data_IF_963739071850
#
_entry.id   IF_963739071850
#
_cell.length_a   1.000
_cell.length_b   1.000
_cell.length_c   1.000
_cell.angle_alpha   90.00
_cell.angle_beta   90.00
_cell.angle_gamma   90.00
#
_symmetry.space_group_name_H-M   'P 1'
#
loop_
_entity.id
_entity.type
_entity.pdbx_description
1 polymer ?
#
# COMPACT_ATOMS: atom_id res chain seq x y z
N UNK A 1 9.73 -2.92 -15.14
CA UNK A 1 9.96 -4.55 -16.07
C UNK A 1 8.14 -4.63 -15.87
N UNK A 2 7.41 -4.00 -15.58
CA UNK A 2 6.31 -4.42 -15.07
C UNK A 2 5.76 -5.05 -13.81
N UNK A 3 6.14 -4.52 -12.56
CA UNK A 3 5.73 -4.04 -11.34
C UNK A 3 4.83 -3.93 -11.11
N UNK A 4 3.46 -4.62 -11.33
CA UNK A 4 2.39 -3.87 -10.29
C UNK A 4 2.71 -3.59 -8.51
N UNK A 5 2.58 -2.01 -8.48
CA UNK A 5 2.34 -1.79 -6.88
C UNK A 5 1.18 -2.73 -6.25
N UNK A 6 1.52 -3.18 -5.07
CA UNK A 6 0.38 -3.86 -4.07
C UNK A 6 0.20 -5.56 -4.54
N UNK A 7 -0.47 -5.64 -6.21
CA UNK A 7 -0.83 -6.89 -6.68
C UNK A 7 0.62 -8.07 -6.30
N UNK A 8 1.62 -7.32 -6.88
CA UNK A 8 3.16 -7.97 -6.85
C UNK A 8 3.82 -8.80 -5.66
N UNK A 9 3.98 -9.96 -5.49
CA UNK A 9 4.95 -10.24 -4.67
C UNK A 9 6.00 -11.00 -5.28
N UNK A 10 7.30 -10.39 -4.82
CA UNK A 10 8.63 -11.20 -5.33
C UNK A 10 8.78 -12.71 -4.36
N UNK A 11 8.79 -13.40 -5.22
CA UNK A 11 9.27 -14.89 -4.04
C UNK A 11 10.23 -15.10 -4.23
N UNK A 12 11.39 -14.83 -5.64
CA UNK A 12 12.63 -15.56 -5.60
C UNK A 12 13.09 -14.28 -6.81
N UNK A 13 14.25 -14.16 -6.73
CA UNK A 13 15.61 -13.81 -7.09
C UNK A 13 16.62 -14.84 -7.72
N UNK A 14 16.89 -14.99 -9.46
CA UNK A 14 17.28 -16.49 -9.60
C UNK A 14 16.84 -17.69 -9.31
N UNK A 15 17.61 -18.12 -8.25
CA UNK A 15 17.74 -19.69 -7.67
C UNK A 15 17.11 -19.58 -6.38
N UNK A 16 17.51 -18.36 -6.36
CA UNK A 16 17.10 -17.98 -4.19
C UNK A 16 15.40 -17.47 -4.25
N UNK A 17 14.97 -18.34 -2.94
CA UNK A 17 13.61 -18.41 -2.85
C UNK A 17 13.62 -16.96 -1.43
N UNK A 18 12.85 -16.03 -1.56
CA UNK A 18 12.86 -14.91 -0.66
C UNK A 18 11.70 -15.62 0.53
N UNK A 19 12.23 -16.62 1.35
CA UNK A 19 11.00 -17.03 2.51
C UNK A 19 11.24 -16.45 3.58
N UNK A 20 12.13 -15.20 4.12
CA UNK A 20 12.58 -14.87 5.08
C UNK A 20 12.46 -13.31 5.28
N UNK A 21 12.05 -12.40 6.19
CA UNK A 21 12.58 -11.10 6.71
C UNK A 21 14.03 -11.22 6.41
N UNK A 22 14.82 -10.36 5.89
CA UNK A 22 16.17 -10.61 5.64
C UNK A 22 16.79 -9.35 4.41
N UNK A 23 17.82 -9.09 4.70
CA UNK A 23 18.69 -8.12 3.67
C UNK A 23 19.16 -8.83 2.24
N UNK A 24 18.58 -9.98 2.15
CA UNK A 24 19.25 -11.55 1.07
C UNK A 24 18.52 -10.61 -0.47
N UNK A 25 17.35 -10.19 -0.46
CA UNK A 25 16.83 -9.37 -1.45
C UNK A 25 17.73 -8.09 -2.08
N UNK A 26 17.96 -7.44 -1.25
CA UNK A 26 18.67 -6.31 -1.78
C UNK A 26 20.06 -6.50 -2.06
N UNK A 27 21.17 -7.75 -1.04
CA UNK A 27 22.46 -8.10 -1.52
C UNK A 27 22.02 -9.08 -2.72
N UNK A 28 21.34 -9.49 -2.97
CA UNK A 28 21.21 -10.26 -4.25
C UNK A 28 20.96 -9.14 -5.55
N UNK A 29 19.98 -7.94 -4.80
CA UNK A 29 20.30 -7.25 -6.45
C UNK A 29 21.49 -6.62 -6.26
N UNK A 30 22.51 -6.06 -5.28
CA UNK A 30 23.52 -5.50 -5.20
C UNK A 30 24.71 -6.11 -6.11
N UNK A 31 24.29 -7.56 -6.12
CA UNK A 31 25.11 -8.57 -6.33
C UNK A 31 25.19 -8.51 -8.21
N UNK A 32 23.93 -8.38 -8.42
CA UNK A 32 23.50 -7.79 -9.93
C UNK A 32 23.30 -6.62 -10.63
N UNK A 33 24.07 -5.92 -10.23
CA UNK A 33 23.92 -4.26 -10.30
C UNK A 33 24.59 -4.37 -12.59
N UNK A 34 23.90 -3.70 -12.80
CA UNK A 34 24.16 -3.91 -14.97
C UNK A 34 23.62 -5.08 -15.32
N UNK A 35 22.81 -6.18 -14.46
CA UNK A 35 22.99 -7.20 -14.79
C UNK A 35 21.75 -7.66 -14.83
N UNK A 36 21.08 -8.53 -15.88
CA UNK A 36 19.74 -9.77 -15.70
C UNK A 36 19.56 -10.46 -15.10
N UNK A 37 18.85 -10.51 -14.03
CA UNK A 37 18.17 -11.39 -13.23
C UNK A 37 16.82 -11.66 -13.06
N UNK A 38 16.55 -12.68 -12.72
CA UNK A 38 15.03 -12.98 -13.40
C UNK A 38 14.35 -13.03 -11.85
N UNK A 39 13.36 -12.54 -11.90
CA UNK A 39 12.22 -12.74 -10.79
C UNK A 39 10.91 -13.63 -10.96
N UNK A 40 10.75 -14.65 -9.64
CA UNK A 40 9.33 -14.86 -9.48
C UNK A 40 8.50 -14.13 -9.15
N UNK A 41 7.48 -13.97 -9.38
CA UNK A 41 6.47 -12.84 -8.92
C UNK A 41 4.76 -13.81 -8.95
N UNK A 42 4.24 -13.42 -7.97
CA UNK A 42 2.97 -13.98 -7.92
C UNK A 42 2.25 -12.46 -7.47
N UNK A 43 1.34 -12.52 -8.56
CA UNK A 43 0.30 -11.23 -8.55
C UNK A 43 -1.09 -11.53 -8.01
N UNK A 44 -1.37 -11.25 -6.57
CA UNK A 44 -2.75 -11.66 -6.38
C UNK A 44 -3.75 -11.13 -6.61
N UNK A 45 -4.06 -10.13 -8.04
CA UNK A 45 -5.22 -10.02 -8.85
C UNK A 45 -5.41 -10.71 -9.57
N UNK A 46 -4.50 -11.16 -10.29
CA UNK A 46 -4.54 -12.20 -11.50
C UNK A 46 -4.46 -13.83 -10.75
N UNK A 47 -4.08 -13.79 -9.42
CA UNK A 47 -3.79 -15.16 -8.70
C UNK A 47 -2.35 -16.09 -9.68
N UNK A 48 -1.50 -15.38 -10.19
CA UNK A 48 -0.71 -16.44 -11.40
C UNK A 48 0.52 -15.99 -10.84
N UNK A 49 1.56 -17.04 -11.06
CA UNK A 49 3.01 -16.79 -11.21
C UNK A 49 3.21 -16.16 -12.71
N UNK A 50 4.44 -15.22 -12.58
CA UNK A 50 4.95 -15.52 -13.83
C UNK A 50 6.44 -14.41 -13.08
N UNK A 51 7.38 -14.78 -14.62
CA UNK A 51 8.99 -14.49 -14.38
C UNK A 51 9.07 -13.54 -14.94
N UNK A 52 10.09 -11.97 -14.28
CA UNK A 52 9.92 -11.36 -14.76
C UNK A 52 11.29 -10.76 -15.05
N UNK A 53 12.10 -10.56 -15.84
CA UNK A 53 13.80 -10.30 -16.04
C UNK A 53 13.68 -8.34 -15.86
N UNK A 54 14.63 -8.65 -14.82
CA UNK A 54 14.75 -7.16 -14.51
C UNK A 54 16.20 -6.76 -14.04
N UNK A 55 16.81 -5.65 -14.84
CA UNK A 55 18.51 -5.37 -14.70
C UNK A 55 18.72 -3.89 -13.48
N UNK A 56 19.01 -4.32 -12.70
CA UNK A 56 19.43 -3.40 -11.35
C UNK A 56 19.74 -2.47 -11.59
N UNK A 57 20.07 -1.23 -11.19
CA UNK A 57 21.13 -0.32 -11.77
C UNK A 57 20.95 0.94 -10.61
N UNK A 58 22.13 1.19 -11.08
CA UNK A 58 22.21 2.72 -10.22
C UNK A 58 22.33 4.00 -11.37
N UNK A 59 22.29 4.03 -12.72
CA UNK A 59 22.00 4.71 -13.85
C UNK A 59 20.77 5.27 -14.18
N UNK A 60 19.55 5.17 -13.70
CA UNK A 60 18.34 5.20 -13.99
C UNK A 60 17.88 6.53 -13.33
N UNK A 61 18.82 7.11 -12.45
CA UNK A 61 18.57 8.68 -11.51
C UNK A 61 17.14 8.62 -10.62
N UNK A 62 16.98 7.77 -10.01
CA UNK A 62 15.93 7.56 -9.18
C UNK A 62 16.77 6.75 -8.09
N UNK A 63 15.86 6.64 -6.52
CA UNK A 63 16.78 6.01 -5.42
C UNK A 63 16.45 4.58 -5.59
N UNK A 64 17.47 3.86 -5.17
CA UNK A 64 17.74 1.89 -5.31
C UNK A 64 17.70 1.55 -6.95
N UNK A 65 18.16 -0.02 -6.35
CA UNK A 65 18.13 -0.49 -7.76
C UNK A 65 17.19 -1.20 -8.79
N UNK A 66 16.05 -0.93 -8.29
CA UNK A 66 14.80 -1.36 -8.77
C UNK A 66 13.61 -0.25 -9.20
N UNK A 67 13.66 0.34 -8.42
CA UNK A 67 13.00 1.82 -8.47
C UNK A 67 11.34 1.05 -7.91
N UNK A 68 11.67 0.44 -7.17
CA UNK A 68 10.00 -0.09 -6.18
C UNK A 68 10.77 -0.09 -4.74
N UNK A 69 9.99 0.57 -3.60
CA UNK A 69 9.93 0.26 -2.40
C UNK A 69 9.15 -0.98 -2.17
N UNK A 70 9.64 -2.64 -1.15
CA UNK A 70 9.43 -3.59 -1.24
C UNK A 70 9.49 -3.87 0.61
N UNK A 71 8.34 -4.51 0.93
CA UNK A 71 8.35 -5.00 2.37
C UNK A 71 8.26 -6.58 2.18
N UNK A 72 8.98 -6.86 3.54
CA UNK A 72 9.01 -8.15 3.13
C UNK A 72 7.12 -8.70 4.07
N UNK A 73 6.28 -8.96 3.62
CA UNK A 73 5.03 -9.39 4.01
C UNK A 73 4.41 -10.92 3.25
N UNK A 74 3.58 -11.34 4.25
CA UNK A 74 2.78 -12.77 3.63
C UNK A 74 1.60 -11.76 2.39
N UNK A 75 1.77 -12.45 1.03
CA UNK A 75 0.18 -12.50 0.38
C UNK A 75 -0.96 -13.09 1.22
N UNK A 76 -0.81 -13.96 2.21
CA UNK A 76 -1.75 -14.14 2.89
C UNK A 76 -3.06 -13.37 3.54
N UNK A 77 -3.93 -13.10 3.00
CA UNK A 77 -4.63 -11.93 4.02
C UNK A 77 -4.29 -10.35 3.46
N UNK A 78 -2.92 -10.43 2.39
CA UNK A 78 -2.97 -9.00 1.56
C UNK A 78 -4.08 -8.25 1.20
N UNK A 79 -5.18 -9.13 0.57
CA UNK A 79 -6.52 -8.29 0.19
C UNK A 79 -7.70 -8.05 1.30
N UNK A 80 -6.98 -8.10 2.46
CA UNK A 80 -7.94 -8.32 3.68
C UNK A 80 -7.62 -7.07 4.67
N UNK A 81 -6.43 -6.46 4.20
CA UNK A 81 -6.10 -4.80 4.72
C UNK A 81 -6.04 -4.14 3.48
N UNK A 82 -7.31 -3.93 3.07
CA UNK A 82 -7.70 -2.94 2.16
C UNK A 82 -8.96 -1.95 2.47
N UNK A 83 -9.33 -0.77 2.59
CA UNK A 83 -9.90 -0.06 3.05
C UNK A 83 -10.55 0.85 1.72
N UNK A 84 -12.24 0.68 1.25
CA UNK A 84 -13.24 1.44 0.41
C UNK A 84 -13.25 2.85 0.62
N UNK A 85 -12.86 3.87 -0.15
CA UNK A 85 -13.23 4.99 -0.02
C UNK A 85 -14.80 4.90 -0.54
N UNK A 86 -15.57 5.43 0.66
CA UNK A 86 -16.97 5.66 0.02
C UNK A 86 -17.32 6.95 -0.31
N UNK A 87 -18.34 7.82 0.49
CA UNK A 87 -18.37 9.29 0.07
C UNK A 87 -17.23 10.11 1.00
N UNK A 88 -17.17 11.54 -0.10
CA UNK A 88 -15.88 12.52 0.13
C UNK A 88 -16.29 13.51 0.21
N UNK A 89 -16.33 14.06 1.29
CA UNK A 89 -16.87 15.66 1.79
C UNK A 89 -16.27 16.34 1.16
N UNK A 90 -17.32 17.52 0.28
CA UNK A 90 -16.11 18.96 0.07
C UNK A 90 -15.25 19.22 0.95
N UNK A 91 -13.73 19.89 0.12
CA UNK A 91 -13.12 20.78 1.36
C UNK A 91 -12.70 19.52 2.42
N UNK A 92 -13.11 18.34 3.00
CA UNK A 92 -12.17 17.72 3.59
C UNK A 92 -10.95 17.35 3.59
N UNK A 93 -9.81 16.63 4.56
CA UNK A 93 -8.84 16.29 4.04
C UNK A 93 -8.68 14.82 2.91
N UNK A 94 -9.75 14.74 2.92
CA UNK A 94 -9.90 13.20 1.48
C UNK A 94 -9.82 13.74 0.41
N UNK A 95 -10.57 15.05 -0.14
CA UNK A 95 -10.87 15.47 -0.94
C UNK A 95 -9.89 16.69 -1.20
N UNK A 96 -8.88 17.28 -0.18
CA UNK A 96 -7.98 17.95 -0.66
C UNK A 96 -6.64 17.24 -1.04
N UNK A 97 -6.89 15.73 -0.46
CA UNK A 97 -5.75 14.70 -0.78
C UNK A 97 -6.18 14.62 -2.46
N UNK A 98 -7.26 14.29 -2.49
CA UNK A 98 -7.59 13.89 -4.22
C UNK A 98 -7.91 12.32 -4.05
N UNK A 99 -8.29 12.52 -3.12
CA UNK A 99 -9.44 10.60 -3.06
C UNK A 99 -10.42 10.46 -3.92
N UNK A 100 -10.79 9.70 -4.16
CA UNK A 100 -12.03 9.65 -4.86
C UNK A 100 -13.11 8.59 -4.81
N UNK A 101 -14.35 9.10 -4.35
CA UNK A 101 -15.18 8.36 -3.35
C UNK A 101 -15.76 6.96 -4.04
N UNK A 102 -15.69 6.04 -3.90
CA UNK A 102 -16.44 5.07 -4.78
C UNK A 102 -15.65 3.47 -5.25
N UNK A 103 -14.30 4.88 -5.98
CA UNK A 103 -13.15 4.32 -6.86
C UNK A 103 -12.09 3.59 -6.55
N UNK A 104 -11.97 4.68 -5.30
CA UNK A 104 -10.31 4.24 -5.23
C UNK A 104 -10.54 3.67 -3.26
N UNK A 105 -9.23 2.72 -3.34
CA UNK A 105 -9.13 1.48 -2.25
C UNK A 105 -7.59 1.95 -1.79
N UNK A 106 -8.16 2.57 -0.83
CA UNK A 106 -6.13 2.41 0.53
C UNK A 106 -5.88 0.85 0.54
N UNK A 107 -4.52 0.80 -0.07
CA UNK A 107 -4.11 -0.80 0.06
C UNK A 107 -2.44 -0.71 1.06
N UNK A 108 -2.16 0.62 1.41
CA UNK A 108 -1.07 0.58 2.43
C UNK A 108 -0.92 2.16 2.60
N UNK A 109 -0.01 1.95 3.42
CA UNK A 109 0.51 3.34 3.94
C UNK A 109 2.06 3.33 3.81
N UNK A 110 2.71 4.92 4.26
CA UNK A 110 4.43 4.57 4.34
C UNK A 110 4.39 3.91 5.89
N UNK A 111 4.03 3.72 6.94
CA UNK A 111 3.83 3.63 8.22
C UNK A 111 3.73 1.92 8.20
N UNK A 112 4.30 1.40 8.99
CA UNK A 112 3.88 -0.42 8.83
C UNK A 112 2.61 -0.56 9.90
N UNK A 113 1.28 -0.83 9.05
CA UNK A 113 -0.04 -1.56 9.32
C UNK A 113 0.50 -3.03 9.97
N UNK A 114 0.27 -3.13 10.75
CA UNK A 114 1.06 -4.83 11.09
C UNK A 114 -0.28 -5.67 11.29
N UNK A 115 -1.82 -4.58 11.78
CA UNK A 115 -3.37 -5.49 11.24
C UNK A 115 -4.77 -4.19 10.87
N UNK A 116 -5.54 -4.83 10.83
CA UNK A 116 -6.59 -4.35 9.70
C UNK A 116 -6.90 -2.62 10.96
N UNK A 117 -6.84 -3.09 12.74
CA UNK A 117 -7.28 -2.30 13.10
C UNK A 117 -6.22 -1.06 13.02
N UNK A 118 -5.00 -1.42 12.73
CA UNK A 118 -4.61 -0.10 12.59
C UNK A 118 -4.19 1.23 11.74
N UNK A 119 -5.29 0.84 10.59
CA UNK A 119 -5.74 2.04 9.79
C UNK A 119 -5.94 3.67 10.88
N UNK A 120 -6.93 3.22 11.26
CA UNK A 120 -7.92 4.44 11.88
C UNK A 120 -6.71 4.44 12.83
N UNK A 121 -6.40 4.12 13.78
CA UNK A 121 -5.04 4.52 15.03
C UNK A 121 -4.04 5.07 14.23
N UNK A 122 -3.46 4.84 12.82
CA UNK A 122 -2.69 5.46 11.68
C UNK A 122 -3.05 7.03 11.65
N UNK A 123 -4.50 6.59 11.24
CA UNK A 123 -4.76 8.65 11.23
C UNK A 123 -4.71 9.39 12.27
N UNK A 124 -5.49 8.95 13.63
CA UNK A 124 -5.17 9.00 14.85
C UNK A 124 -3.96 9.95 14.85
N UNK A 125 -3.27 8.72 15.32
CA UNK A 125 -1.41 9.33 15.45
C UNK A 125 -0.52 9.99 14.32
N UNK A 126 -1.72 10.95 13.61
CA UNK A 126 -1.29 11.52 12.16
C UNK A 126 -1.94 13.06 11.76
N UNK A 127 -2.39 13.30 13.29
CA UNK A 127 -3.24 14.46 13.18
C UNK A 127 -2.63 15.69 12.61
N UNK A 128 -2.49 16.50 12.05
CA UNK A 128 -2.13 17.55 11.95
C UNK A 128 -1.07 17.08 11.07
N UNK A 129 -0.13 16.08 10.35
CA UNK A 129 0.81 15.64 9.48
C UNK A 129 0.63 14.97 8.64
N UNK A 130 1.36 15.28 7.17
CA UNK A 130 1.56 14.74 5.90
C UNK A 130 1.18 12.85 6.01
N UNK A 131 0.46 11.95 5.86
CA UNK A 131 0.43 10.55 5.70
C UNK A 131 0.55 10.10 4.23
N UNK A 132 1.50 9.72 3.44
CA UNK A 132 1.31 9.19 2.25
C UNK A 132 0.84 7.49 2.67
N UNK A 133 -0.27 7.60 1.59
CA UNK A 133 -1.11 6.48 1.25
C UNK A 133 -0.90 5.73 0.04
N UNK A 134 -0.59 4.65 0.05
CA UNK A 134 -0.85 4.16 -1.53
C UNK A 134 -2.27 3.61 -1.79
N UNK A 135 -3.08 4.22 -2.86
CA UNK A 135 -4.36 4.23 -3.20
C UNK A 135 -4.59 3.00 -4.32
N UNK A 136 -5.48 2.55 -4.90
CA UNK A 136 -5.88 1.69 -6.14
C UNK A 136 -7.10 1.98 -6.39
N UNK A 137 -6.66 2.77 -7.88
CA UNK A 137 -8.43 2.95 -8.16
C UNK A 137 -8.74 2.10 -9.47
N UNK A 138 -10.34 1.55 -9.52
CA UNK A 138 -10.55 0.52 -10.24
C UNK A 138 -10.63 1.32 -11.04
N UNK A 139 -11.04 2.51 -11.71
CA UNK A 139 -11.38 2.90 -12.86
C UNK A 139 -10.14 3.21 -14.06
N UNK A 140 -8.85 3.45 -13.43
CA UNK A 140 -8.06 3.44 -13.79
C UNK A 140 -7.07 2.19 -14.14
N UNK A 141 -7.29 0.95 -13.13
CA UNK A 141 -6.69 0.11 -12.81
C UNK A 141 -5.24 0.91 -12.66
N UNK A 142 -4.82 1.07 -11.24
CA UNK A 142 -3.73 1.89 -11.22
C UNK A 142 -3.48 2.00 -9.56
N UNK A 143 -2.45 1.90 -9.21
CA UNK A 143 -2.20 2.32 -8.05
C UNK A 143 -1.45 3.89 -8.08
N UNK A 144 -1.70 4.52 -7.03
CA UNK A 144 -0.76 5.63 -7.15
C UNK A 144 -0.86 6.37 -5.36
N UNK A 145 0.37 7.32 -4.95
CA UNK A 145 0.63 7.78 -3.86
C UNK A 145 0.03 8.98 -3.67
N UNK A 146 -0.73 9.15 -2.53
CA UNK A 146 -2.13 9.99 -1.96
C UNK A 146 -1.24 10.53 -0.91
N UNK A 147 -1.00 12.15 -0.68
CA UNK A 147 -0.88 13.08 0.36
C UNK A 147 -1.99 13.41 1.23
N UNK A 148 -2.32 12.54 2.15
CA UNK A 148 -3.76 13.06 3.47
C UNK A 148 -2.99 13.71 4.99
N UNK A 149 -3.53 15.01 5.05
CA UNK A 149 -3.94 15.37 5.93
C UNK A 149 -4.62 15.36 6.92
N UNK A 150 -4.59 14.32 7.80
CA UNK A 150 -6.05 14.18 8.59
C UNK A 150 -5.51 15.56 9.77
N UNK A 151 -7.12 16.02 9.81
CA UNK A 151 -7.30 16.76 10.45
C UNK A 151 -8.55 17.11 11.45
N UNK A 152 -8.79 16.59 12.39
CA UNK A 152 -10.40 16.51 13.51
C UNK A 152 -10.51 17.85 13.71
N UNK A 153 -10.37 19.50 13.15
CA UNK A 153 -11.09 20.06 13.27
C UNK A 153 -11.75 20.50 11.98
N UNK A 154 -11.42 20.04 11.08
CA UNK A 154 -11.60 20.36 9.17
C UNK A 154 -13.10 20.92 9.45
N UNK A 155 -14.16 20.02 10.72
CA UNK A 155 -15.10 21.42 10.34
C UNK A 155 -16.93 20.13 9.81
N UNK A 156 -16.50 18.84 9.57
CA UNK A 156 -17.35 18.10 9.10
C UNK A 156 -17.60 16.85 10.18
N UNK A 157 -18.64 15.72 9.92
CA UNK A 157 -19.33 14.73 10.85
C UNK A 157 -17.78 13.86 11.22
N UNK A 158 -16.64 13.64 10.73
CA UNK A 158 -15.58 13.24 11.49
C UNK A 158 -15.28 13.72 13.09
N UNK A 159 -15.73 14.49 13.70
CA UNK A 159 -16.07 15.19 14.80
C UNK A 159 -16.95 14.20 15.90
N UNK A 160 -16.70 12.98 16.56
CA UNK A 160 -16.95 12.81 17.96
C UNK A 160 -16.55 11.42 18.48
N UNK A 161 -16.04 11.09 19.30
CA UNK A 161 -15.15 10.70 20.15
C UNK A 161 -15.93 9.46 20.92
N UNK A 162 -15.30 8.09 20.95
CA UNK A 162 -15.38 7.65 22.58
C UNK A 162 -16.09 6.11 22.66
N UNK A 163 -15.36 5.14 23.13
CA UNK A 163 -15.76 4.19 24.20
C UNK A 163 -17.64 3.29 23.41
N UNK A 164 -17.95 2.72 22.87
CA UNK A 164 -18.77 1.75 23.43
C UNK A 164 -18.29 0.15 23.43
N UNK A 165 -18.22 -0.21 24.40
CA UNK A 165 -18.27 -1.86 24.26
C UNK A 165 -19.76 -1.99 24.36
N UNK A 166 -19.74 -3.36 22.59
CA UNK A 166 -20.74 -3.96 22.98
C UNK A 166 -20.61 -4.51 21.37
N UNK A 167 -20.19 -5.91 21.34
CA UNK A 167 -20.12 -6.79 20.06
C UNK A 167 -20.31 -6.67 18.58
N UNK A 168 -20.33 -7.64 17.85
CA UNK A 168 -19.89 -7.44 16.59
C UNK A 168 -20.87 -8.46 15.71
N UNK A 169 -21.80 -7.66 14.45
CA UNK A 169 -21.87 -8.41 13.73
C UNK A 169 -22.58 -7.48 12.43
N UNK A 170 -21.94 -7.69 12.02
CA UNK A 170 -22.24 -7.70 10.38
C UNK A 170 -21.60 -6.12 9.91
N UNK A 171 -20.78 -6.12 8.77
CA UNK A 171 -20.89 -5.28 7.51
C UNK A 171 -21.07 -3.80 7.29
N UNK A 172 -20.56 -3.62 8.61
CA UNK A 172 -20.07 -1.91 8.66
C UNK A 172 -19.54 -1.36 7.87
N UNK A 173 -20.21 -0.49 6.80
CA UNK A 173 -19.04 0.39 5.77
C UNK A 173 -19.02 1.52 6.16
N UNK A 174 -18.18 2.28 6.70
CA UNK A 174 -17.85 3.61 7.21
C UNK A 174 -17.23 4.87 6.41
N UNK A 175 -17.58 5.94 6.15
CA UNK A 175 -17.16 7.12 5.41
C UNK A 175 -15.71 7.43 5.74
N UNK A 176 -14.73 7.99 4.20
CA UNK A 176 -13.67 8.45 4.25
C UNK A 176 -13.64 9.78 5.34
N UNK A 177 -12.47 9.99 5.58
CA UNK A 177 -12.35 10.93 6.50
C UNK A 177 -11.76 12.10 5.81
#
# INVERSE_FOLDING_TARGET
AGLEPFFDFILSIGNTRLNKESDLLKDLLKANVEKAVKLEVYNSKTQRMRELEVTPSNMWGGQGLLGASVRFCSFEGANENVWHVLDVEENSPAALAGLIAFDDYIVGADQVLQESDDFYTLIEANEGKPLKLLVYNIQTDQCREVVVTPNGAWGGEGRSCGRHESSPSNGAQYNAW
#
